data_IF_053899238779
#
_entry.id   IF_053899238779
#
_cell.length_a   1.000
_cell.length_b   1.000
_cell.length_c   1.000
_cell.angle_alpha   90.00
_cell.angle_beta   90.00
_cell.angle_gamma   90.00
#
_symmetry.space_group_name_H-M   'P 1'
#
loop_
_entity.id
_entity.type
_entity.pdbx_description
1 polymer ?
#
# COMPACT_ATOMS: atom_id res chain seq x y z
N UNK A 1 22.40 15.05 -14.48
CA UNK A 1 22.52 15.06 -13.41
C UNK A 1 22.56 15.92 -12.47
N UNK A 2 22.86 15.88 -12.21
CA UNK A 2 22.71 15.96 -11.45
C UNK A 2 23.81 17.01 -10.70
N UNK A 3 23.62 17.97 -10.28
CA UNK A 3 25.28 18.62 -9.95
C UNK A 3 24.47 19.01 -8.87
N UNK A 4 23.52 18.21 -8.27
CA UNK A 4 22.41 18.47 -7.13
C UNK A 4 23.04 18.96 -6.11
N UNK A 5 24.08 18.71 -5.97
CA UNK A 5 24.57 18.74 -4.62
C UNK A 5 25.14 19.70 -4.49
N UNK A 6 25.30 20.90 -4.69
CA UNK A 6 25.80 21.82 -3.79
C UNK A 6 25.98 22.04 -2.41
N UNK A 7 26.35 22.05 -1.84
CA UNK A 7 26.33 22.11 0.07
C UNK A 7 24.76 22.81 0.35
N UNK A 8 24.41 23.95 -0.41
CA UNK A 8 23.29 24.52 0.79
C UNK A 8 22.04 23.49 -0.10
N UNK A 9 22.15 23.00 -1.18
CA UNK A 9 21.10 21.90 -1.36
C UNK A 9 21.28 20.37 -0.93
N UNK A 10 22.39 20.13 -0.28
CA UNK A 10 22.63 19.13 0.49
C UNK A 10 21.96 19.66 1.93
N UNK A 11 22.46 20.79 2.33
CA UNK A 11 21.71 20.99 3.69
C UNK A 11 20.33 20.95 3.91
N UNK A 12 19.56 21.15 2.87
CA UNK A 12 18.35 21.44 2.94
C UNK A 12 17.51 20.40 2.87
N UNK A 13 17.85 19.30 1.76
CA UNK A 13 17.77 18.01 2.02
C UNK A 13 17.93 17.23 3.21
N UNK A 14 18.75 17.29 4.05
CA UNK A 14 19.34 16.50 5.28
C UNK A 14 18.24 17.03 5.94
N UNK A 15 18.14 18.48 6.57
CA UNK A 15 16.75 19.32 7.45
C UNK A 15 15.42 18.64 7.26
N UNK A 16 15.14 18.26 5.96
CA UNK A 16 13.70 17.92 5.21
C UNK A 16 13.56 16.12 6.02
N UNK A 17 15.35 15.70 5.86
CA UNK A 17 15.20 14.06 6.28
C UNK A 17 14.93 14.04 7.98
N UNK A 18 15.71 15.21 8.20
CA UNK A 18 16.14 15.27 9.97
C UNK A 18 14.36 15.34 10.55
N UNK A 19 13.95 16.60 10.15
CA UNK A 19 12.78 16.82 10.59
C UNK A 19 11.33 16.11 10.05
N UNK A 20 11.45 15.11 8.90
CA UNK A 20 10.51 13.96 9.20
C UNK A 20 9.58 14.57 7.72
N UNK A 21 10.01 15.51 7.15
CA UNK A 21 9.48 15.76 5.89
C UNK A 21 9.62 14.99 4.66
N UNK A 22 10.60 13.89 4.59
CA UNK A 22 11.05 13.22 3.72
C UNK A 22 11.00 11.55 4.33
N UNK A 23 10.22 10.74 4.30
CA UNK A 23 10.15 9.81 5.61
C UNK A 23 11.05 8.70 4.98
N UNK A 24 11.88 8.98 3.78
CA UNK A 24 12.76 7.23 3.41
C UNK A 24 12.72 8.14 1.69
N UNK A 25 13.59 6.92 1.13
CA UNK A 25 13.59 6.94 -0.61
C UNK A 25 13.29 5.45 -1.14
N UNK A 26 12.62 5.55 -2.59
CA UNK A 26 12.78 4.00 -2.70
C UNK A 26 12.36 4.62 -4.22
N UNK A 27 12.99 3.27 -5.06
CA UNK A 27 13.30 2.71 -6.08
C UNK A 27 11.84 2.34 -6.68
N UNK A 28 11.39 3.23 -7.90
CA UNK A 28 10.09 2.68 -8.41
C UNK A 28 10.42 1.29 -9.23
N UNK A 29 9.65 0.12 -8.99
CA UNK A 29 9.70 -0.88 -9.50
C UNK A 29 8.57 -1.16 -10.46
N UNK A 30 9.10 -1.95 -11.67
CA UNK A 30 7.77 -2.14 -12.80
C UNK A 30 7.43 -3.26 -12.56
N UNK A 31 6.24 -3.77 -12.32
CA UNK A 31 5.98 -5.17 -11.65
C UNK A 31 6.09 -6.06 -12.92
N UNK A 32 5.17 -5.28 -13.73
CA UNK A 32 5.23 -6.52 -14.84
C UNK A 32 6.60 -6.65 -15.46
N UNK A 33 7.32 -5.86 -15.66
CA UNK A 33 8.55 -6.53 -16.07
C UNK A 33 9.24 -7.43 -14.93
N UNK A 34 8.78 -7.52 -13.74
CA UNK A 34 8.83 -8.26 -12.46
C UNK A 34 8.80 -9.51 -12.74
N UNK A 35 7.68 -9.61 -13.64
CA UNK A 35 6.79 -10.62 -14.09
C UNK A 35 5.51 -10.27 -13.16
N UNK A 36 4.78 -9.50 -12.69
CA UNK A 36 3.95 -9.61 -11.78
C UNK A 36 2.91 -8.81 -12.77
N UNK A 37 1.97 -9.37 -13.01
CA UNK A 37 0.98 -8.63 -14.04
C UNK A 37 -0.32 -8.91 -13.95
N UNK A 38 -0.68 -9.19 -12.74
CA UNK A 38 -1.64 -8.85 -12.01
C UNK A 38 -1.81 -7.75 -10.63
N UNK A 39 -2.70 -6.60 -10.51
CA UNK A 39 -2.98 -6.18 -9.37
C UNK A 39 -4.43 -5.55 -9.01
N UNK A 40 -4.40 -5.95 -7.88
CA UNK A 40 -5.99 -6.44 -7.20
C UNK A 40 -5.97 -5.55 -6.13
N UNK A 41 -7.05 -4.57 -5.63
CA UNK A 41 -7.78 -4.25 -4.79
C UNK A 41 -8.45 -4.97 -4.34
N UNK A 42 -8.14 -5.37 -2.48
CA UNK A 42 -8.87 -6.11 -1.94
C UNK A 42 -9.49 -5.44 -0.60
N UNK A 43 -10.94 -5.57 -0.50
CA UNK A 43 -11.57 -4.86 0.62
C UNK A 43 -12.22 -5.99 1.13
N UNK A 44 -12.01 -5.72 2.60
CA UNK A 44 -11.47 -6.71 3.97
C UNK A 44 -12.86 -6.07 4.86
N UNK A 45 -13.64 -7.11 5.07
CA UNK A 45 -15.07 -6.71 6.33
C UNK A 45 -14.73 -8.22 7.19
N UNK A 46 -14.11 -7.51 8.14
CA UNK A 46 -14.18 -8.39 9.69
C UNK A 46 -15.64 -8.61 10.41
N UNK A 47 -15.82 -9.87 11.00
CA UNK A 47 -16.89 -10.36 11.64
C UNK A 47 -16.87 -9.73 13.15
N UNK A 48 -15.61 -9.13 13.44
CA UNK A 48 -15.44 -8.42 14.72
C UNK A 48 -14.53 -7.13 14.28
N UNK A 49 -14.98 -5.94 15.18
CA UNK A 49 -13.96 -4.84 15.06
C UNK A 49 -13.34 -4.96 16.27
N UNK A 50 -13.20 -5.60 17.00
CA UNK A 50 -12.35 -5.54 18.47
C UNK A 50 -10.89 -5.27 18.60
N UNK A 51 -10.58 -4.91 18.85
CA UNK A 51 -9.26 -4.30 19.22
C UNK A 51 -8.07 -5.32 18.70
N UNK A 52 -8.32 -6.68 19.05
CA UNK A 52 -7.44 -7.58 19.43
C UNK A 52 -7.94 -8.48 17.90
N UNK A 53 -8.92 -8.30 17.14
CA UNK A 53 -9.35 -9.23 16.34
C UNK A 53 -9.05 -8.15 14.98
N UNK A 54 -8.57 -6.70 14.95
CA UNK A 54 -8.53 -6.12 14.46
C UNK A 54 -6.67 -6.06 13.58
N UNK A 55 -6.08 -6.24 15.40
CA UNK A 55 -4.25 -6.22 15.60
C UNK A 55 -4.39 -8.11 14.80
N UNK A 56 -4.94 -8.80 14.90
CA UNK A 56 -4.48 -10.33 14.68
C UNK A 56 -4.78 -10.36 12.82
N UNK A 57 -5.88 -9.40 12.21
CA UNK A 57 -5.79 -9.37 10.98
C UNK A 57 -4.76 -8.80 10.54
N UNK A 58 -4.12 -7.51 11.13
CA UNK A 58 -2.82 -7.31 11.22
C UNK A 58 -1.56 -8.06 10.41
N UNK A 59 -1.61 -8.66 11.50
CA UNK A 59 -0.27 -10.13 11.83
C UNK A 59 -0.45 -10.77 10.67
N UNK A 60 -1.64 -11.04 10.21
CA UNK A 60 -1.89 -11.93 9.24
C UNK A 60 -1.08 -11.68 7.72
N UNK A 61 -1.37 -10.25 7.88
CA UNK A 61 -1.19 -9.48 6.49
C UNK A 61 0.10 -9.15 6.30
N UNK A 62 0.44 -9.08 7.40
CA UNK A 62 2.06 -8.71 7.33
C UNK A 62 3.42 -10.03 7.05
N UNK A 63 2.76 -11.14 7.03
CA UNK A 63 3.28 -12.43 6.62
C UNK A 63 2.44 -12.90 5.14
N UNK A 64 1.71 -11.61 4.74
CA UNK A 64 1.24 -11.80 2.97
C UNK A 64 2.50 -11.43 2.47
N UNK A 65 3.03 -12.13 1.44
CA UNK A 65 4.11 -10.92 0.43
C UNK A 65 3.70 -10.80 -0.53
N UNK A 66 2.26 -11.25 -1.07
CA UNK A 66 1.52 -10.38 -2.46
C UNK A 66 1.07 -9.29 -1.88
N UNK A 67 0.31 -9.08 -0.38
CA UNK A 67 -0.05 -7.83 -0.10
C UNK A 67 1.37 -6.72 0.54
N UNK A 68 0.92 -5.80 -0.83
CA UNK A 68 1.63 -4.58 -0.56
C UNK A 68 1.69 -3.50 0.38
N UNK A 69 0.23 -3.31 0.34
CA UNK A 69 -0.12 -2.41 0.97
C UNK A 69 -1.79 -2.82 2.10
N UNK A 70 -1.69 -2.20 2.93
CA UNK A 70 -2.88 -2.51 3.79
C UNK A 70 -3.12 -1.23 4.79
N UNK A 71 -4.51 -0.70 4.29
CA UNK A 71 -4.68 0.23 5.34
C UNK A 71 -5.99 -0.05 6.35
N UNK A 72 -6.40 0.46 7.29
CA UNK A 72 -7.55 0.10 7.81
C UNK A 72 -8.30 1.10 7.92
N UNK A 73 -9.53 1.33 7.45
CA UNK A 73 -10.73 2.23 7.10
C UNK A 73 -11.74 2.28 8.31
N UNK A 74 -12.36 3.81 8.27
CA UNK A 74 -13.19 4.07 8.91
C UNK A 74 -14.65 3.22 7.99
N UNK A 75 -15.72 2.99 8.36
CA UNK A 75 -16.87 3.05 7.65
C UNK A 75 -17.20 1.88 7.49
N UNK A 76 -17.93 0.82 6.12
CA UNK A 76 -18.30 -0.28 6.11
C UNK A 76 -17.40 -1.37 5.99
N UNK A 77 -16.12 -0.90 5.30
CA UNK A 77 -14.89 -1.69 5.09
C UNK A 77 -14.00 -1.71 6.36
N UNK A 78 -13.69 -2.38 6.21
CA UNK A 78 -12.30 -2.94 7.71
C UNK A 78 -11.06 -2.48 7.43
N UNK A 79 -10.97 -2.84 5.69
CA UNK A 79 -9.25 -3.22 5.54
C UNK A 79 -9.23 -2.52 3.81
N UNK A 80 -8.61 -1.99 3.03
CA UNK A 80 -7.97 -2.41 2.15
C UNK A 80 -6.97 -2.68 1.71
N UNK A 81 -6.72 -3.73 0.64
CA UNK A 81 -5.40 -4.72 0.53
C UNK A 81 -4.93 -3.70 -0.58
N UNK A 82 -3.99 -3.59 -1.39
CA UNK A 82 -2.89 -3.46 -2.41
C UNK A 82 -2.18 -4.92 -2.88
N UNK A 83 -2.80 -5.52 -3.68
CA UNK A 83 -1.73 -7.19 -4.23
C UNK A 83 -1.25 -7.13 -5.26
N UNK A 84 -0.49 -7.92 -5.46
CA UNK A 84 -0.11 -8.33 -6.53
C UNK A 84 0.21 -9.59 -6.96
N UNK A 85 0.22 -10.24 -8.24
CA UNK A 85 0.16 -11.46 -8.34
C UNK A 85 0.99 -11.51 -9.78
N UNK A 86 1.79 -12.72 -9.94
CA UNK A 86 2.44 -13.11 -11.22
C UNK A 86 1.09 -13.28 -12.41
N UNK A 87 -0.32 -13.99 -12.04
CA UNK A 87 -1.55 -14.49 -12.20
C UNK A 87 -2.33 -14.69 -11.55
N UNK A 88 -3.31 -14.97 -12.56
CA UNK A 88 -4.59 -14.84 -11.87
C UNK A 88 -5.28 -16.05 -10.93
N UNK A 89 -4.11 -17.39 -11.33
CA UNK A 89 -4.27 -18.42 -10.69
C UNK A 89 -3.69 -18.50 -9.38
N UNK A 90 -2.24 -18.08 -9.02
CA UNK A 90 -2.37 -17.48 -7.90
C UNK A 90 -2.79 -16.43 -7.22
N UNK A 91 -3.25 -15.44 -8.19
CA UNK A 91 -3.96 -14.75 -6.88
C UNK A 91 -5.21 -15.15 -6.18
N UNK A 92 -5.45 -16.42 -7.47
CA UNK A 92 -6.89 -16.69 -6.66
C UNK A 92 -6.47 -17.72 -5.52
N UNK A 93 -5.65 -18.64 -5.43
CA UNK A 93 -5.31 -19.35 -4.29
C UNK A 93 -5.18 -18.31 -2.90
N UNK A 94 -4.30 -17.17 -3.38
CA UNK A 94 -4.29 -16.06 -1.91
C UNK A 94 -5.24 -15.89 -1.54
N UNK A 95 -6.63 -15.33 -2.72
CA UNK A 95 -8.09 -14.60 -2.18
C UNK A 95 -8.44 -16.41 -1.73
N UNK A 96 -8.04 -17.73 -1.63
CA UNK A 96 -8.77 -18.34 -0.71
C UNK A 96 -8.13 -18.47 0.74
N UNK A 97 -6.60 -18.33 0.66
CA UNK A 97 -6.25 -18.26 1.44
C UNK A 97 -6.77 -16.62 3.08
N UNK A 98 -7.07 -15.81 2.28
CA UNK A 98 -7.23 -14.70 2.53
C UNK A 98 -8.60 -14.93 3.49
N UNK A 99 -9.82 -15.69 2.31
CA UNK A 99 -10.87 -15.73 3.36
C UNK A 99 -11.13 -16.71 4.27
N UNK A 100 -9.82 -17.40 4.32
CA UNK A 100 -9.63 -18.01 5.40
C UNK A 100 -9.62 -17.73 6.96
N UNK A 101 -8.86 -16.46 6.59
CA UNK A 101 -8.32 -16.02 7.67
C UNK A 101 -9.15 -15.72 8.89
N UNK A 102 -8.75 -15.76 9.98
CA UNK A 102 -9.46 -15.32 11.18
C UNK A 102 -10.27 -14.39 11.26
N UNK A 103 -11.58 -14.34 11.24
CA UNK A 103 -12.36 -13.19 11.76
C UNK A 103 -12.89 -12.58 10.25
N UNK A 104 -12.20 -13.08 9.04
CA UNK A 104 -12.66 -12.41 7.64
C UNK A 104 -14.14 -12.94 7.48
N UNK A 105 -15.22 -11.87 7.13
CA UNK A 105 -16.32 -12.37 7.00
C UNK A 105 -16.47 -12.36 5.31
N UNK A 106 -16.12 -11.04 4.48
CA UNK A 106 -16.09 -11.14 3.26
C UNK A 106 -14.97 -10.52 3.06
N UNK A 107 -14.43 -10.97 1.56
CA UNK A 107 -13.97 -10.01 0.50
C UNK A 107 -14.16 -9.55 -0.33
N UNK A 108 -14.17 -8.16 -1.20
CA UNK A 108 -14.52 -7.84 -2.49
C UNK A 108 -13.37 -7.64 -3.14
N UNK A 109 -12.86 -8.19 -3.94
CA UNK A 109 -11.60 -7.55 -4.98
C UNK A 109 -11.85 -7.10 -6.27
N UNK A 110 -11.25 -6.28 -6.95
CA UNK A 110 -11.26 -5.30 -8.05
C UNK A 110 -10.49 -5.48 -8.67
N UNK A 111 -10.05 -6.03 -9.92
CA UNK A 111 -8.78 -6.21 -10.89
C UNK A 111 -8.34 -4.84 -11.17
N UNK A 112 -7.09 -4.34 -11.23
CA UNK A 112 -6.96 -2.61 -11.51
C UNK A 112 -6.71 -2.96 -12.91
N UNK A 113 -7.38 -2.06 -13.89
CA UNK A 113 -6.95 -1.87 -15.49
C UNK A 113 -6.14 -1.42 -15.90
N UNK A 114 -5.77 0.06 -15.52
CA UNK A 114 -4.70 0.48 -15.61
C UNK A 114 -4.49 1.88 -14.25
N UNK A 115 -3.71 2.05 -14.03
CA UNK A 115 -3.47 3.66 -13.37
C UNK A 115 -3.52 4.88 -14.03
N UNK A 116 -4.59 5.14 -13.75
CA UNK A 116 -4.83 6.51 -14.28
C UNK A 116 -4.09 8.01 -13.78
N UNK A 117 -3.37 7.74 -12.70
CA UNK A 117 -2.89 8.96 -11.98
C UNK A 117 -1.98 8.41 -10.60
N UNK A 118 -0.75 9.05 -10.93
CA UNK A 118 -0.16 8.08 -9.78
C UNK A 118 1.26 9.79 -9.51
N UNK A 119 0.72 10.85 -8.63
CA UNK A 119 1.22 11.71 -7.93
C UNK A 119 1.89 11.55 -6.60
N UNK A 120 2.53 12.49 -6.29
CA UNK A 120 2.93 12.87 -4.76
C UNK A 120 2.07 12.66 -3.79
N UNK A 121 2.35 12.48 -2.66
CA UNK A 121 1.91 12.33 -1.41
C UNK A 121 0.75 13.24 -1.35
N UNK A 122 0.52 14.39 -1.33
CA UNK A 122 0.24 15.42 -1.21
C UNK A 122 0.53 16.87 -2.23
N UNK A 123 -0.56 17.65 -2.68
CA UNK A 123 -0.23 18.40 -3.39
C UNK A 123 0.39 19.88 -3.17
N UNK A 124 1.40 20.18 -3.29
CA UNK A 124 2.29 20.38 -2.45
C UNK A 124 1.77 22.41 -3.29
N UNK A 125 1.26 22.76 -4.16
CA UNK A 125 1.24 23.94 -4.92
C UNK A 125 -0.30 24.16 -4.13
N UNK A 126 -0.89 23.37 -3.44
CA UNK A 126 -1.87 23.67 -2.85
C UNK A 126 -1.18 24.08 -1.02
N UNK A 127 0.00 24.25 -1.22
CA UNK A 127 0.56 24.10 0.59
C UNK A 127 -0.14 25.48 0.77
N UNK A 128 -0.81 25.62 2.28
CA UNK A 128 -1.29 26.23 2.89
C UNK A 128 -0.63 27.27 3.72
N UNK A 129 -0.34 28.45 3.31
CA UNK A 129 0.83 28.85 4.17
C UNK A 129 0.23 29.19 5.83
N UNK A 130 0.82 29.51 6.32
CA UNK A 130 0.97 29.76 7.87
C UNK A 130 0.41 30.41 8.52
#
# INVERSE_FOLDING_TARGET
MVRLFAPPCLRRVRTLEEEGYIQGYRGLLDPQRLGFEVTVFASVHLSSQADADLRAFEDFVRGEPLVRECWMLSGDVDFILKCVAPDMATFQEFVSHLTAAPHVRNVRTSLVLHNSKYAAAVPLELKVSD
#
